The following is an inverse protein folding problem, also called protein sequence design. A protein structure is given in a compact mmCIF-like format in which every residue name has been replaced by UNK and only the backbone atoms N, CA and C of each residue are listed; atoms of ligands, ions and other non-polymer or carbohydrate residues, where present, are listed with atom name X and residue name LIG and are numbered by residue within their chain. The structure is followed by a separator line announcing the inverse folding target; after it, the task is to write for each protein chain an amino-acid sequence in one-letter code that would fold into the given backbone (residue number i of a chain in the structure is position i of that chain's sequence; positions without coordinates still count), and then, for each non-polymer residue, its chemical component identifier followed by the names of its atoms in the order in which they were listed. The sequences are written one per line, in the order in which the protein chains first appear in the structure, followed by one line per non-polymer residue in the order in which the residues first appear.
data_IF_255877869431
#
_entry.id   IF_255877869431
#
_cell.length_a   1.000
_cell.length_b   1.000
_cell.length_c   1.000
_cell.angle_alpha   90.00
_cell.angle_beta   90.00
_cell.angle_gamma   90.00
#
_symmetry.space_group_name_H-M   'P 1'
#
loop_
_entity.id
_entity.type
_entity.pdbx_description
1 polymer ?
#
# COMPACT_ATOMS: atom_id res chain seq x y z
N UNK A 1 8.77 0.92 10.67
CA UNK A 1 7.90 2.04 10.21
C UNK A 1 7.23 1.98 10.03
N UNK A 2 5.61 2.18 10.48
CA UNK A 2 4.03 1.60 9.88
C UNK A 2 4.04 2.60 9.43
N UNK A 3 3.55 2.21 8.08
CA UNK A 3 2.57 2.76 7.24
C UNK A 3 1.74 3.29 7.66
N UNK A 4 1.52 5.27 7.91
CA UNK A 4 0.32 5.17 7.90
C UNK A 4 -0.14 5.65 7.37
N UNK A 5 -1.68 4.56 7.16
CA UNK A 5 -2.69 4.57 5.97
C UNK A 5 -3.12 5.91 5.91
N UNK A 6 -3.92 6.53 4.75
CA UNK A 6 -4.68 7.63 4.65
C UNK A 6 -6.23 7.47 5.00
N UNK A 7 -6.24 8.21 6.37
CA UNK A 7 -7.69 8.12 6.52
C UNK A 7 -8.36 9.24 5.84
N UNK A 8 -9.62 9.44 5.64
CA UNK A 8 -10.99 10.38 5.15
C UNK A 8 -10.60 11.34 6.53
N UNK A 9 -10.62 12.50 5.51
CA UNK A 9 -10.75 13.26 7.11
C UNK A 9 -9.49 14.04 8.02
N UNK A 10 -8.57 13.35 7.71
CA UNK A 10 -7.44 13.88 8.28
C UNK A 10 -6.79 15.16 7.60
N UNK A 11 -6.08 15.76 8.50
CA UNK A 11 -5.32 16.58 8.18
C UNK A 11 -4.01 16.55 7.70
N UNK A 12 -3.28 16.47 6.65
CA UNK A 12 -1.97 15.86 6.10
C UNK A 12 -0.98 17.26 5.83
N UNK A 13 0.42 17.12 7.12
CA UNK A 13 1.37 18.17 6.55
C UNK A 13 1.64 18.01 5.10
N UNK A 14 2.73 18.92 4.52
CA UNK A 14 2.96 18.83 3.24
C UNK A 14 3.91 17.81 3.20
N UNK A 15 4.69 17.54 4.36
CA UNK A 15 5.71 16.42 4.51
C UNK A 15 5.36 14.79 4.55
N UNK A 16 3.94 15.06 5.24
CA UNK A 16 3.35 13.11 4.94
C UNK A 16 2.56 13.11 3.62
N UNK A 17 2.34 14.18 3.10
CA UNK A 17 1.81 13.87 1.34
C UNK A 17 2.82 13.47 0.61
N UNK A 18 3.82 14.59 0.78
CA UNK A 18 5.46 14.22 0.00
C UNK A 18 5.77 12.64 0.36
N UNK A 19 5.77 11.99 1.56
CA UNK A 19 6.35 10.76 2.18
C UNK A 19 5.57 9.65 1.68
N UNK A 20 4.22 9.70 1.16
CA UNK A 20 3.29 9.01 0.84
C UNK A 20 3.78 9.03 -0.74
N UNK A 21 3.42 10.39 -1.45
CA UNK A 21 3.62 10.11 -3.09
C UNK A 21 5.14 9.75 -3.37
N UNK A 22 6.59 9.49 -2.01
CA UNK A 22 7.42 8.92 -2.67
C UNK A 22 7.27 7.50 -3.08
N UNK A 23 6.45 6.98 -1.60
CA UNK A 23 5.85 5.44 -1.17
C UNK A 23 5.17 4.93 -2.39
N UNK A 24 4.09 5.80 -2.51
CA UNK A 24 3.68 5.19 -3.85
C UNK A 24 4.27 5.48 -5.54
N UNK A 25 5.13 6.35 -5.77
CA UNK A 25 5.47 5.98 -6.70
C UNK A 25 6.53 5.08 -6.52
N UNK A 26 7.27 4.69 -5.59
CA UNK A 26 7.73 3.08 -5.55
C UNK A 26 7.18 2.13 -5.92
N UNK A 27 5.55 1.95 -4.95
CA UNK A 27 5.52 1.16 -5.34
C UNK A 27 4.95 0.73 -6.73
N UNK A 28 4.38 1.63 -7.94
CA UNK A 28 4.61 1.90 -9.32
C UNK A 28 5.45 0.89 -9.61
N UNK A 29 6.71 0.93 -9.21
CA UNK A 29 8.05 0.82 -10.02
C UNK A 29 8.57 -0.64 -9.74
N UNK A 30 7.93 -1.25 -8.45
CA UNK A 30 7.73 -2.24 -7.81
C UNK A 30 6.98 -3.24 -8.75
N UNK A 31 5.52 -2.92 -9.12
CA UNK A 31 4.55 -3.26 -10.01
C UNK A 31 5.01 -3.43 -11.22
N UNK A 32 5.60 -2.58 -11.66
CA UNK A 32 6.53 -2.45 -13.32
C UNK A 32 7.26 -3.32 -13.34
N UNK A 33 8.11 -3.65 -12.11
CA UNK A 33 9.07 -4.95 -12.83
C UNK A 33 8.39 -6.23 -12.32
N UNK A 34 7.54 -6.10 -11.14
CA UNK A 34 7.33 -7.50 -11.00
C UNK A 34 5.89 -8.25 -11.75
N UNK A 35 4.81 -7.43 -12.27
CA UNK A 35 4.05 -7.70 -12.77
C UNK A 35 3.59 -7.04 -14.01
N UNK A 36 4.72 -7.07 -15.21
CA UNK A 36 4.47 -6.34 -16.24
C UNK A 36 2.94 -6.35 -17.40
N UNK A 37 2.11 -7.66 -17.14
CA UNK A 37 1.53 -7.83 -17.59
C UNK A 37 0.14 -6.77 -17.15
N UNK A 38 -0.09 -6.83 -15.85
CA UNK A 38 -0.94 -6.21 -15.18
C UNK A 38 -0.65 -4.47 -15.31
N UNK A 39 1.11 -4.37 -15.06
CA UNK A 39 1.05 -3.03 -15.72
C UNK A 39 0.92 -2.02 -17.20
N UNK A 40 1.00 -3.09 -17.73
CA UNK A 40 0.63 -3.19 -19.00
C UNK A 40 -0.81 -2.62 -19.59
N UNK A 41 -1.52 -3.49 -18.80
CA UNK A 41 -3.30 -3.17 -18.74
C UNK A 41 -3.56 -2.07 -18.15
N UNK A 42 -2.65 -1.67 -16.92
CA UNK A 42 -2.97 -0.15 -16.47
C UNK A 42 -2.38 1.02 -17.79
N UNK A 43 -1.56 0.70 -18.15
CA UNK A 43 -1.54 2.43 -19.56
C UNK A 43 -1.75 2.49 -19.94
N UNK A 44 -2.27 3.74 -20.28
CA UNK A 44 -3.10 4.37 -21.77
C UNK A 44 -4.45 4.18 -21.72
N UNK A 45 -5.09 3.77 -19.99
CA UNK A 45 -6.72 3.52 -19.96
C UNK A 45 -6.80 5.49 -20.01
N UNK A 46 -8.14 5.78 -19.77
CA UNK A 46 -8.37 7.26 -19.16
C UNK A 46 -9.02 7.54 -17.58
N UNK A 47 -8.95 6.42 -17.01
CA UNK A 47 -8.88 6.46 -15.59
C UNK A 47 -7.19 5.32 -15.23
N UNK A 48 -6.49 5.74 -15.72
CA UNK A 48 -5.15 5.08 -15.20
C UNK A 48 -4.48 5.15 -13.87
N UNK A 49 -4.97 6.71 -14.11
CA UNK A 49 -4.54 7.26 -12.20
C UNK A 49 -4.73 6.78 -11.22
N UNK A 50 -6.64 6.45 -11.55
CA UNK A 50 -7.54 5.66 -10.33
C UNK A 50 -7.02 4.69 -9.75
N UNK A 51 -6.81 3.84 -11.38
CA UNK A 51 -6.54 2.34 -10.81
C UNK A 51 -5.21 1.93 -10.28
N UNK A 52 -4.33 2.86 -10.45
CA UNK A 52 -2.97 2.65 -9.83
C UNK A 52 -3.28 2.99 -8.39
N UNK A 53 -3.63 4.06 -8.31
CA UNK A 53 -4.33 4.52 -6.93
C UNK A 53 -5.11 3.37 -6.28
N UNK A 54 -6.12 2.79 -6.83
CA UNK A 54 -7.25 1.92 -6.16
C UNK A 54 -6.14 0.90 -5.89
N UNK A 55 -5.17 0.11 -6.75
CA UNK A 55 -4.10 -1.27 -6.90
C UNK A 55 -3.67 -1.09 -5.59
N UNK A 56 -3.18 0.51 -5.33
CA UNK A 56 -2.31 0.51 -4.17
C UNK A 56 -2.79 0.67 -2.33
N UNK A 57 -3.85 1.55 -2.67
CA UNK A 57 -5.20 1.25 -1.31
C UNK A 57 -5.26 -0.26 -0.83
N UNK A 58 -6.14 -1.38 -2.11
CA UNK A 58 -5.83 -2.66 -2.11
C UNK A 58 -5.15 -3.70 -1.67
N UNK A 59 -3.62 -2.96 -2.03
CA UNK A 59 -2.41 -3.55 -1.71
C UNK A 59 -1.81 -3.19 -0.19
N UNK A 60 -2.20 -2.17 0.22
CA UNK A 60 -1.82 -1.27 1.77
C UNK A 60 -2.68 -2.50 2.06
N UNK A 61 -3.94 -2.28 2.28
CA UNK A 61 -5.12 -2.90 3.06
C UNK A 61 -4.90 -4.40 3.57
N UNK A 62 -4.66 -5.27 2.45
CA UNK A 62 -4.11 -6.57 2.79
C UNK A 62 -3.10 -6.88 2.96
N UNK A 63 -1.94 -6.22 2.67
CA UNK A 63 -0.61 -6.09 3.45
C UNK A 63 -0.46 -5.97 5.24
N UNK A 64 -1.49 -4.76 5.55
CA UNK A 64 -1.69 -4.51 7.14
C UNK A 64 -2.59 -6.00 7.50
N UNK A 65 -3.64 -6.19 6.96
CA UNK A 65 -4.20 -7.45 7.34
C UNK A 65 -3.30 -8.70 7.69
N UNK A 66 -2.23 -8.72 6.94
CA UNK A 66 -1.74 -9.56 6.77
C UNK A 66 -0.35 -9.66 8.02
N UNK A 67 0.10 -8.52 8.47
CA UNK A 67 0.82 -8.20 9.03
C UNK A 67 -0.08 -8.32 10.92
N UNK A 68 -1.05 -7.75 10.58
CA UNK A 68 -2.00 -8.29 11.50
C UNK A 68 -2.42 -9.43 12.04
N UNK A 69 -2.71 -10.27 11.56
CA UNK A 69 -2.47 -11.76 11.31
C UNK A 69 -1.54 -12.21 11.96
N UNK A 70 -0.13 -12.09 11.56
CA UNK A 70 0.99 -12.17 11.89
C UNK A 70 1.43 -11.55 13.62
N UNK A 71 1.32 -11.13 13.62
CA UNK A 71 1.46 -10.22 15.11
C UNK A 71 0.13 -10.95 16.15
N UNK A 72 -0.67 -11.42 16.02
CA UNK A 72 -1.51 -12.23 16.54
C UNK A 72 -0.84 -13.42 16.67
N UNK A 73 -0.51 -14.33 15.55
CA UNK A 73 0.36 -15.06 15.69
C UNK A 73 1.44 -15.39 17.27
N UNK A 74 2.46 -14.31 16.56
CA UNK A 74 3.30 -14.52 17.30
C UNK A 74 2.84 -13.70 18.71
N UNK A 75 2.11 -13.03 19.33
CA UNK A 75 1.24 -13.14 20.50
C UNK A 75 0.77 -14.42 21.62
N UNK A 76 0.08 -14.95 20.81
CA UNK A 76 -0.61 -16.38 20.64
C UNK A 76 0.46 -17.54 21.75
N UNK A 77 2.02 -17.35 20.81
CA UNK A 77 3.06 -18.43 21.15
C UNK A 77 3.51 -17.55 22.26
N UNK A 78 3.59 -16.22 22.29
CA UNK A 78 4.41 -16.13 23.54
C UNK A 78 3.72 -15.67 24.81
N UNK A 79 2.05 -16.46 24.94
CA UNK A 79 1.40 -16.75 25.75
C UNK A 79 1.62 -18.00 26.28
N UNK A 80 2.33 -19.03 25.86
CA UNK A 80 2.02 -20.65 25.96
C UNK A 80 3.73 -20.90 26.27
N UNK A 81 4.29 -19.62 26.24
CA UNK A 81 6.30 -20.00 27.03
C UNK A 81 5.67 -19.32 28.40
#
# INVERSE_FOLDING_TARGET
MAVKTIKDGASYNQREVVDLLVEFSSFKDRVNKKFKILATELEGKHNEHDLWVNLYLISTDYAEELHNKRQKQQENLQKIS
#
